data_IF_033654445914
#
_entry.id   IF_033654445914
#
_cell.length_a   1.000
_cell.length_b   1.000
_cell.length_c   1.000
_cell.angle_alpha   90.00
_cell.angle_beta   90.00
_cell.angle_gamma   90.00
#
_symmetry.space_group_name_H-M   'P 1'
#
loop_
_entity.id
_entity.type
_entity.pdbx_description
1 polymer ?
#
# COMPACT_ATOMS: atom_id res chain seq x y z
N UNK A 1 14.17 15.07 -19.96
CA UNK A 1 14.15 13.22 -20.72
C UNK A 1 15.29 12.40 -19.42
N UNK A 2 16.35 13.08 -18.68
CA UNK A 2 16.90 12.05 -17.88
C UNK A 2 16.28 11.50 -16.48
N UNK A 3 16.46 12.83 -16.05
CA UNK A 3 15.71 13.04 -14.82
C UNK A 3 14.08 12.38 -14.68
N UNK A 4 12.48 11.84 -15.89
CA UNK A 4 11.60 11.52 -15.66
C UNK A 4 11.83 10.01 -15.84
N UNK A 5 13.27 9.41 -16.39
CA UNK A 5 13.21 8.16 -16.55
C UNK A 5 14.22 7.62 -15.18
N UNK A 6 14.80 8.51 -15.09
CA UNK A 6 15.30 8.05 -13.28
C UNK A 6 13.88 7.60 -12.20
N UNK A 7 13.30 8.60 -12.55
CA UNK A 7 12.03 8.44 -11.79
C UNK A 7 11.19 7.33 -12.27
N UNK A 8 11.40 6.99 -12.86
CA UNK A 8 10.47 5.90 -13.74
C UNK A 8 10.91 4.46 -13.30
N UNK A 9 12.23 4.63 -13.15
CA UNK A 9 13.33 3.60 -12.78
C UNK A 9 13.31 3.69 -11.43
N UNK A 10 13.00 4.31 -10.76
CA UNK A 10 13.37 4.29 -9.19
C UNK A 10 11.65 3.95 -8.79
N UNK A 11 10.80 4.44 -9.14
CA UNK A 11 9.49 4.22 -8.63
C UNK A 11 9.68 2.28 -8.89
N UNK A 12 10.08 2.05 -10.10
CA UNK A 12 9.95 0.62 -10.78
C UNK A 12 10.76 -0.37 -9.76
N UNK A 13 12.05 -0.10 -8.71
CA UNK A 13 12.83 -1.03 -8.15
C UNK A 13 12.01 -0.46 -6.59
N UNK A 14 11.32 0.18 -6.94
CA UNK A 14 10.80 0.09 -5.13
C UNK A 14 9.94 -0.53 -4.86
N UNK A 15 8.92 -0.53 -6.17
CA UNK A 15 8.00 -1.57 -6.37
C UNK A 15 8.18 -3.18 -6.03
N UNK A 16 9.58 -3.15 -6.73
CA UNK A 16 10.43 -4.35 -7.00
C UNK A 16 10.79 -4.71 -5.72
N UNK A 17 11.88 -3.77 -4.62
CA UNK A 17 12.08 -3.93 -3.31
C UNK A 17 11.01 -4.24 -2.29
N UNK A 18 10.07 -3.33 -2.56
CA UNK A 18 8.46 -3.59 -1.70
C UNK A 18 7.97 -4.79 -1.99
N UNK A 19 8.23 -5.23 -2.61
CA UNK A 19 7.99 -6.74 -3.15
C UNK A 19 6.99 -7.32 -2.06
N UNK A 20 7.93 -7.78 -0.76
CA UNK A 20 7.75 -8.52 0.45
C UNK A 20 6.82 -7.77 1.30
N UNK A 21 6.76 -6.35 1.13
CA UNK A 21 5.86 -5.67 1.96
C UNK A 21 4.60 -5.63 0.96
N UNK A 22 4.31 -5.70 -0.02
CA UNK A 22 3.01 -5.75 -0.62
C UNK A 22 2.77 -7.44 -0.62
N UNK A 23 2.92 -8.16 -0.33
CA UNK A 23 2.73 -9.37 -0.35
C UNK A 23 2.06 -9.65 0.97
N UNK A 24 2.96 -9.07 2.12
CA UNK A 24 2.43 -9.63 3.64
C UNK A 24 1.27 -7.90 3.92
N UNK A 25 1.34 -6.93 3.34
CA UNK A 25 -0.14 -6.02 3.71
C UNK A 25 -1.59 -6.64 2.89
N UNK A 26 -1.28 -6.83 1.23
CA UNK A 26 -2.12 -6.43 0.44
C UNK A 26 -2.46 -8.22 -0.02
N UNK A 27 -1.70 -9.31 0.02
CA UNK A 27 -2.12 -10.79 0.33
C UNK A 27 -3.85 -10.68 0.40
N UNK A 28 -3.93 -10.71 1.44
CA UNK A 28 -5.47 -10.33 2.47
C UNK A 28 -6.53 -9.99 1.85
N UNK A 29 -6.64 -8.65 1.64
CA UNK A 29 -7.52 -7.86 0.75
C UNK A 29 -7.59 -8.58 -1.16
N UNK A 30 -6.00 -8.93 -1.13
CA UNK A 30 -5.95 -9.85 -2.80
C UNK A 30 -6.65 -11.07 -2.54
N UNK A 31 -6.93 -11.90 -1.93
CA UNK A 31 -7.02 -12.97 -1.82
C UNK A 31 -8.86 -12.94 -1.42
N UNK A 32 -9.57 -12.00 -1.23
CA UNK A 32 -10.96 -11.85 -1.05
C UNK A 32 -11.64 -11.20 -2.18
N UNK A 33 -10.16 -10.00 -2.70
CA UNK A 33 -11.11 -9.51 -3.82
C UNK A 33 -10.83 -10.21 -4.99
N UNK A 34 -9.99 -10.80 -5.24
CA UNK A 34 -9.51 -11.32 -6.51
C UNK A 34 -10.01 -12.55 -7.13
N UNK A 35 -10.99 -13.24 -6.27
CA UNK A 35 -11.63 -14.45 -6.71
C UNK A 35 -10.62 -15.43 -8.03
N UNK A 36 -11.61 -15.99 -9.05
CA UNK A 36 -11.03 -17.03 -9.59
C UNK A 36 -10.84 -16.03 -10.82
N UNK A 37 -10.43 -14.52 -10.83
CA UNK A 37 -10.19 -13.76 -12.04
C UNK A 37 -9.08 -12.65 -11.34
N UNK A 38 -7.87 -13.11 -10.86
CA UNK A 38 -7.14 -11.92 -10.59
C UNK A 38 -6.16 -11.14 -11.71
N UNK A 39 -6.47 -11.66 -12.87
CA UNK A 39 -6.16 -10.32 -13.90
C UNK A 39 -7.35 -9.18 -13.69
N UNK A 40 -8.14 -9.48 -13.79
CA UNK A 40 -9.21 -8.27 -13.52
C UNK A 40 -9.13 -7.08 -12.57
N UNK A 41 -8.26 -7.74 -11.40
CA UNK A 41 -7.74 -7.15 -10.08
C UNK A 41 -6.96 -6.78 -10.30
N UNK A 42 -5.57 -7.31 -11.60
CA UNK A 42 -3.86 -6.31 -11.49
C UNK A 42 -4.55 -5.36 -12.42
N UNK A 43 -5.59 -5.42 -13.80
CA UNK A 43 -5.41 -4.15 -14.51
C UNK A 43 -6.39 -3.44 -14.02
N UNK A 44 -7.28 -3.56 -12.90
CA UNK A 44 -7.49 -2.36 -12.35
C UNK A 44 -6.57 -1.62 -11.46
N UNK A 45 -5.98 -2.44 -10.98
CA UNK A 45 -4.65 -1.88 -10.13
C UNK A 45 -4.12 -1.12 -10.80
N UNK A 46 -2.99 -1.36 -11.80
CA UNK A 46 -2.13 -0.91 -13.08
C UNK A 46 -2.75 0.47 -13.25
N UNK A 47 -3.87 0.14 -13.75
CA UNK A 47 -4.62 1.60 -14.28
C UNK A 47 -4.96 3.18 -13.30
N UNK A 48 -5.88 2.34 -11.56
CA UNK A 48 -5.68 3.10 -10.75
C UNK A 48 -4.67 3.46 -10.34
N UNK A 49 -3.22 2.88 -10.21
CA UNK A 49 -1.88 3.23 -9.80
C UNK A 49 -1.36 4.59 -11.21
N UNK A 50 -1.71 4.14 -12.31
CA UNK A 50 -1.28 5.14 -13.54
C UNK A 50 -2.20 6.35 -13.38
N UNK A 51 -3.44 6.19 -13.23
CA UNK A 51 -4.64 7.51 -13.09
C UNK A 51 -3.78 8.10 -11.51
N UNK A 52 -3.65 7.65 -10.79
CA UNK A 52 -3.07 8.28 -9.56
C UNK A 52 -1.66 9.09 -10.04
N UNK A 53 -0.51 8.50 -10.10
CA UNK A 53 0.21 9.13 -11.29
C UNK A 53 0.09 10.18 -11.79
N UNK A 54 -0.88 10.01 -12.53
CA UNK A 54 -0.74 11.17 -13.38
C UNK A 54 -1.34 12.78 -12.30
N UNK A 55 -2.42 12.01 -11.97
CA UNK A 55 -3.08 13.09 -10.74
C UNK A 55 -1.96 13.93 -9.74
N UNK A 56 -0.97 12.99 -9.10
CA UNK A 56 -0.33 13.45 -8.52
C UNK A 56 1.18 14.24 -9.70
N UNK A 57 1.21 14.29 -10.44
CA UNK A 57 2.02 14.97 -11.31
C UNK A 57 1.29 16.57 -12.03
N UNK A 58 -0.09 16.24 -11.94
CA UNK A 58 -1.08 17.11 -12.34
C UNK A 58 -0.64 17.91 -11.38
N UNK A 59 -0.71 17.57 -10.29
CA UNK A 59 -1.45 18.35 -8.54
C UNK A 59 -0.09 18.91 -7.78
N UNK A 60 1.09 18.50 -8.38
CA UNK A 60 1.91 18.64 -8.20
C UNK A 60 2.44 20.23 -8.09
N UNK A 61 1.69 21.22 -9.04
CA UNK A 61 1.76 22.69 -9.07
C UNK A 61 0.70 23.03 -7.81
N UNK A 62 -0.08 22.65 -7.91
CA UNK A 62 -1.49 22.77 -6.79
C UNK A 62 -0.91 21.85 -5.80
N UNK A 63 -0.19 21.44 -5.54
CA UNK A 63 0.15 21.08 -4.17
C UNK A 63 1.81 21.78 -3.30
N UNK A 64 2.14 22.70 -4.16
CA UNK A 64 3.28 23.16 -4.06
C UNK A 64 2.48 24.83 -3.11
N UNK A 65 0.87 24.85 -4.23
CA UNK A 65 0.31 26.12 -2.91
C UNK A 65 -0.47 25.49 -2.08
N UNK A 66 -0.77 24.51 -1.91
CA UNK A 66 -1.54 23.44 -0.72
C UNK A 66 -0.92 23.12 -0.09
N UNK A 67 0.39 23.34 0.14
CA UNK A 67 1.09 22.71 1.55
C UNK A 67 0.99 23.47 2.62
N UNK A 68 0.22 24.35 2.44
CA UNK A 68 -0.11 25.17 3.96
C UNK A 68 -1.68 24.45 4.47
N UNK A 69 -1.85 23.69 3.93
CA UNK A 69 -3.29 22.90 4.14
C UNK A 69 -3.00 21.41 4.42
N UNK A 70 -2.17 21.04 4.63
CA UNK A 70 -1.33 19.72 4.80
C UNK A 70 -1.47 19.55 6.30
N UNK A 71 -0.84 20.92 6.93
CA UNK A 71 -1.08 20.97 8.45
C UNK A 71 -1.92 20.34 8.86
N UNK A 72 -3.30 21.13 8.44
CA UNK A 72 -4.78 20.34 8.92
C UNK A 72 -4.80 18.59 8.75
N UNK A 73 -4.27 17.82 7.92
CA UNK A 73 -4.64 16.33 7.79
C UNK A 73 -3.47 15.70 8.40
N UNK A 74 -2.53 16.19 9.07
CA UNK A 74 -1.50 15.67 9.66
C UNK A 74 -1.77 14.84 11.23
N UNK A 75 -2.90 15.51 11.51
CA UNK A 75 -3.70 14.42 13.07
C UNK A 75 -4.34 13.79 12.36
N UNK A 76 -5.08 13.81 11.50
CA UNK A 76 -5.46 12.18 10.83
C UNK A 76 -4.93 11.53 10.51
N UNK A 77 -3.57 11.98 9.98
CA UNK A 77 -2.87 10.59 9.57
C UNK A 77 -1.87 9.73 10.61
N UNK A 78 -1.96 10.82 12.03
CA UNK A 78 -1.19 10.19 12.89
C UNK A 78 -2.23 9.09 13.97
N UNK A 79 -3.30 9.71 13.84
CA UNK A 79 -4.82 8.28 14.47
C UNK A 79 -4.73 7.91 13.52
N UNK A 80 -4.57 7.42 12.08
CA UNK A 80 -4.76 6.23 10.96
C UNK A 80 -3.31 5.54 11.92
N UNK A 81 -2.31 6.00 11.46
CA UNK A 81 -0.86 5.13 11.70
C UNK A 81 -0.93 4.46 13.32
N UNK A 82 -1.48 5.14 14.24
CA UNK A 82 -2.09 4.77 15.76
C UNK A 82 -3.13 4.04 15.36
N UNK A 83 -4.26 3.82 14.78
CA UNK A 83 -5.22 2.82 14.52
C UNK A 83 -4.02 1.15 13.84
N UNK A 84 -3.75 1.82 13.13
CA UNK A 84 -2.91 0.57 12.24
C UNK A 84 -1.93 -0.12 13.35
N UNK A 85 -1.15 0.39 13.54
CA UNK A 85 -0.10 -0.01 15.38
C UNK A 85 -1.30 -0.68 16.27
N UNK A 86 -2.19 -0.51 16.80
CA UNK A 86 -2.62 -1.00 17.53
C UNK A 86 -3.58 -2.18 16.64
N UNK A 87 -3.56 -2.32 15.53
CA UNK A 87 -4.59 -3.90 15.03
C UNK A 87 -3.27 -4.29 14.61
N UNK A 88 -1.74 -3.81 14.15
CA UNK A 88 -0.77 -4.51 14.05
C UNK A 88 -0.28 -5.37 15.67
N UNK A 89 -0.49 -4.77 16.30
CA UNK A 89 -0.21 -5.17 18.05
C UNK A 89 -1.41 -6.49 18.49
N UNK A 90 -2.07 -5.86 18.20
CA UNK A 90 -3.43 -7.10 18.17
C UNK A 90 -3.38 -8.14 17.74
N UNK A 91 -3.01 -8.39 16.62
CA UNK A 91 -2.42 -9.51 15.84
C UNK A 91 -1.41 -10.27 15.86
N UNK A 92 -0.23 -9.41 16.29
CA UNK A 92 0.77 -9.84 17.07
C UNK A 92 0.13 -10.86 18.17
N UNK A 93 0.29 -10.09 18.52
CA UNK A 93 -0.24 -10.67 20.58
C UNK A 93 -1.41 -11.98 20.21
N UNK A 94 -2.32 -11.58 20.02
CA UNK A 94 -3.72 -13.14 19.96
C UNK A 94 -3.32 -13.68 18.69
N UNK A 95 -2.37 -13.14 17.63
CA UNK A 95 -2.33 -14.36 16.57
C UNK A 95 -3.78 -14.54 16.05
N UNK A 96 -4.93 -13.44 16.39
CA UNK A 96 -6.15 -14.25 15.54
C UNK A 96 -6.97 -12.71 15.02
N UNK A 97 -7.75 -13.01 14.40
CA UNK A 97 -8.26 -11.53 13.58
C UNK A 97 -9.32 -11.30 14.73
N UNK A 98 -9.79 -9.77 14.55
CA UNK A 98 -10.59 -8.98 15.47
C UNK A 98 -11.64 -9.87 14.57
N UNK A 99 -13.52 -10.21 15.93
CA UNK A 99 -14.30 -10.34 15.36
C UNK A 99 -14.61 -9.38 14.66
N UNK A 100 -14.71 -7.99 14.90
CA UNK A 100 -15.48 -7.00 14.01
C UNK A 100 -14.72 -7.15 12.67
N UNK A 101 -13.37 -7.60 12.80
CA UNK A 101 -13.08 -7.46 11.22
C UNK A 101 -13.46 -8.82 10.39
N UNK A 102 -13.41 -9.85 11.34
CA UNK A 102 -14.09 -10.94 10.79
C UNK A 102 -15.50 -10.77 10.10
N UNK A 103 -16.41 -10.05 10.80
CA UNK A 103 -17.86 -9.53 10.45
C UNK A 103 -17.68 -9.04 9.51
N UNK A 104 -16.88 -8.27 9.05
CA UNK A 104 -16.71 -7.60 7.13
C UNK A 104 -16.73 -8.75 6.44
N UNK A 105 -18.27 -9.70 6.09
CA UNK A 105 -17.74 -10.13 4.89
C UNK A 105 -17.96 -9.97 3.74
N UNK A 106 -17.07 -8.73 3.63
CA UNK A 106 -16.47 -8.56 1.83
C UNK A 106 -16.74 -9.54 0.89
N UNK A 107 -17.77 -9.83 0.43
CA UNK A 107 -17.77 -10.95 -0.96
C UNK A 107 -17.94 -9.91 -1.73
N UNK A 108 -16.67 -9.28 -2.61
CA UNK A 108 -17.09 -8.65 -3.71
C UNK A 108 -17.43 -9.48 -4.81
N UNK A 109 -18.68 -9.37 -5.73
CA UNK A 109 -19.12 -9.98 -6.81
C UNK A 109 -18.05 -9.92 -7.34
N UNK A 110 -16.99 -10.78 -8.44
CA UNK A 110 -16.45 -11.36 -9.73
C UNK A 110 -16.25 -10.11 -10.69
N UNK A 111 -17.38 -9.73 -10.67
CA UNK A 111 -17.37 -8.38 -11.37
C UNK A 111 -17.32 -7.00 -10.80
N UNK A 112 -16.75 -6.50 -9.73
CA UNK A 112 -16.39 -5.70 -9.10
C UNK A 112 -14.57 -5.38 -8.83
N UNK A 113 -14.17 -6.77 -9.35
CA UNK A 113 -13.03 -7.11 -8.69
C UNK A 113 -12.02 -6.20 -9.76
N UNK A 114 -12.08 -5.81 -10.74
CA UNK A 114 -11.61 -4.60 -11.90
C UNK A 114 -11.42 -3.13 -10.70
N UNK A 115 -12.60 -2.78 -10.68
CA UNK A 115 -12.79 -1.76 -9.86
C UNK A 115 -12.55 -1.52 -8.33
N UNK A 116 -12.48 -2.84 -7.84
CA UNK A 116 -11.48 -2.79 -6.48
C UNK A 116 -9.59 -2.86 -6.74
N UNK A 117 -9.78 -3.27 -7.94
CA UNK A 117 -8.18 -3.17 -8.25
C UNK A 117 -7.96 -1.13 -9.01
N UNK A 118 -8.94 -0.81 -9.39
CA UNK A 118 -9.11 0.69 -9.15
C UNK A 118 -8.36 1.76 -8.09
N UNK A 119 -9.47 1.17 -7.35
CA UNK A 119 -9.84 2.01 -5.78
C UNK A 119 -8.39 1.51 -5.20
N UNK A 120 -7.48 0.56 -5.19
CA UNK A 120 -6.26 0.20 -4.58
C UNK A 120 -5.18 1.25 -4.21
N UNK A 121 -5.54 2.62 -5.50
CA UNK A 121 -4.65 3.47 -5.26
C UNK A 121 -5.19 4.89 -3.83
N UNK A 122 -5.67 4.34 -3.26
CA UNK A 122 -6.64 4.81 -1.65
C UNK A 122 -6.19 4.51 -0.64
N UNK A 123 -6.10 3.20 -0.93
CA UNK A 123 -5.22 2.23 0.55
C UNK A 123 -3.71 3.06 1.18
N UNK A 124 -3.78 3.14 2.41
CA UNK A 124 -3.32 3.93 3.51
C UNK A 124 -1.91 3.36 3.84
N UNK A 125 -0.88 2.75 2.22
CA UNK A 125 -0.07 2.58 2.47
C UNK A 125 1.57 3.37 2.17
N UNK A 126 2.38 4.00 3.35
CA UNK A 126 3.65 4.18 3.07
C UNK A 126 3.90 4.29 1.68
N UNK A 127 4.20 2.84 1.28
CA UNK A 127 5.44 2.73 0.00
C UNK A 127 4.58 3.63 -1.08
N UNK A 128 3.43 2.88 -1.07
CA UNK A 128 2.50 3.95 -2.11
C UNK A 128 2.63 5.39 -2.26
N UNK A 129 2.59 5.63 -0.79
CA UNK A 129 2.70 7.24 -0.95
C UNK A 129 3.76 7.92 -1.26
N UNK A 130 4.67 7.30 -1.07
CA UNK A 130 6.33 7.56 -1.31
C UNK A 130 6.26 7.76 -3.09
N UNK A 131 6.00 6.39 -3.52
CA UNK A 131 5.59 6.11 -5.01
C UNK A 131 5.03 7.79 -5.68
N UNK A 132 3.74 7.66 -5.20
CA UNK A 132 2.89 8.81 -5.74
C UNK A 132 3.85 10.08 -5.39
N UNK A 133 4.74 10.66 -4.60
CA UNK A 133 5.38 11.38 -4.05
C UNK A 133 6.67 11.64 -5.24
N UNK A 134 7.15 10.31 -5.65
CA UNK A 134 7.99 10.40 -6.72
C UNK A 134 7.26 10.67 -7.90
N UNK A 135 6.29 10.24 -8.45
CA UNK A 135 5.28 10.26 -9.32
C UNK A 135 5.07 11.99 -9.45
N UNK A 136 4.47 12.47 -8.60
CA UNK A 136 4.54 13.82 -8.39
C UNK A 136 5.98 15.00 -8.64
N UNK A 137 6.90 14.35 -8.11
CA UNK A 137 8.26 15.10 -8.97
C UNK A 137 8.80 14.97 -10.49
N UNK A 138 7.69 14.06 -10.99
CA UNK A 138 7.96 13.96 -12.44
C UNK A 138 7.75 15.43 -13.31
N UNK A 139 8.33 16.18 -14.65
CA UNK A 139 8.44 16.70 -15.35
C UNK A 139 7.16 16.76 -15.80
N UNK A 140 6.61 15.70 -16.17
CA UNK A 140 4.96 15.48 -16.76
C UNK A 140 4.13 14.27 -16.18
N UNK A 141 2.65 14.72 -16.75
CA UNK A 141 1.44 13.99 -16.74
C UNK A 141 2.06 12.61 -16.73
N UNK A 142 2.37 12.29 -17.90
CA UNK A 142 2.99 10.59 -18.75
C UNK A 142 3.46 10.26 -18.13
N UNK A 143 4.86 11.05 -17.61
CA UNK A 143 6.01 10.20 -17.11
C UNK A 143 5.89 9.97 -15.55
N UNK A 144 4.07 11.07 -15.13
CA UNK A 144 4.34 10.25 -13.45
C UNK A 144 2.96 8.91 -13.44
N UNK A 145 2.45 9.12 -14.58
CA UNK A 145 1.74 7.78 -14.80
C UNK A 145 2.66 6.60 -14.94
N UNK A 146 3.07 6.63 -15.44
CA UNK A 146 4.79 5.60 -16.13
C UNK A 146 5.02 5.49 -15.20
N UNK A 147 5.66 6.35 -13.92
CA UNK A 147 6.27 5.99 -12.64
C UNK A 147 5.64 5.09 -11.78
N UNK A 148 3.92 5.33 -12.07
CA UNK A 148 3.33 4.62 -10.88
C UNK A 148 2.71 3.07 -11.39
N UNK A 149 2.46 3.23 -12.69
CA UNK A 149 2.18 1.59 -13.55
C UNK A 149 3.51 1.03 -13.80
N UNK A 150 4.74 1.40 -13.58
CA UNK A 150 6.04 0.67 -13.30
C UNK A 150 6.05 0.12 -11.98
N UNK A 151 6.02 0.96 -10.75
CA UNK A 151 5.49 0.27 -8.93
C UNK A 151 4.80 -0.69 -9.20
N UNK A 152 3.15 -0.35 -10.24
CA UNK A 152 2.11 -1.51 -9.72
C UNK A 152 2.72 -2.77 -10.63
N UNK A 153 3.03 -2.74 -11.34
CA UNK A 153 3.73 -4.48 -12.39
C UNK A 153 4.95 -4.62 -11.77
N UNK A 154 5.81 -4.19 -11.01
CA UNK A 154 7.07 -4.50 -10.81
C UNK A 154 6.97 -5.34 -9.17
N UNK A 155 5.53 -4.45 -8.29
CA UNK A 155 5.10 -5.23 -7.30
C UNK A 155 3.98 -6.21 -7.05
N UNK A 156 3.39 -6.85 -8.60
CA UNK A 156 2.51 -7.63 -8.52
C UNK A 156 2.87 -8.83 -8.35
N UNK A 157 4.36 -9.18 -8.85
CA UNK A 157 5.05 -10.69 -8.17
C UNK A 157 4.46 -11.13 -6.90
N UNK A 158 4.71 -10.32 -5.74
CA UNK A 158 4.22 -10.46 -4.66
C UNK A 158 3.39 -11.05 -4.19
N UNK A 159 2.09 -9.97 -5.07
CA UNK A 159 0.62 -10.44 -5.16
C UNK A 159 0.41 -11.73 -5.58
N UNK A 160 0.97 -12.34 -6.22
CA UNK A 160 0.47 -13.44 -6.87
C UNK A 160 1.42 -14.64 -6.49
N UNK A 161 2.74 -14.48 -5.97
CA UNK A 161 3.40 -15.48 -4.98
C UNK A 161 2.67 -15.60 -3.64
N UNK A 162 2.34 -14.58 -2.86
CA UNK A 162 1.83 -14.15 -1.41
C UNK A 162 0.37 -15.72 -1.50
N UNK A 163 -0.47 -15.42 -1.93
CA UNK A 163 -1.51 -16.52 -2.10
C UNK A 163 -1.05 -18.23 -2.13
N UNK A 164 -0.26 -18.59 -2.81
CA UNK A 164 0.26 -19.60 -2.54
C UNK A 164 1.44 -19.78 -1.45
N UNK A 165 2.08 -19.36 -1.29
CA UNK A 165 2.86 -19.09 0.08
C UNK A 165 1.64 -19.35 1.35
N UNK A 166 0.93 -18.76 1.25
CA UNK A 166 -0.33 -18.33 2.25
C UNK A 166 -0.78 -20.63 2.10
N UNK A 167 -1.35 -20.56 0.95
CA UNK A 167 -1.90 -21.96 0.49
C UNK A 167 -1.27 -23.00 1.31
N UNK A 168 0.15 -22.95 0.73
CA UNK A 168 1.34 -23.49 1.34
C UNK A 168 1.21 -23.94 3.33
N UNK A 169 1.41 -22.63 3.73
CA UNK A 169 1.33 -21.98 5.38
C UNK A 169 0.02 -22.95 5.88
N UNK A 170 -1.29 -22.47 5.32
CA UNK A 170 -2.16 -23.02 5.85
C UNK A 170 -2.30 -24.55 5.71
N UNK A 171 -1.84 -25.33 4.90
CA UNK A 171 -1.62 -26.90 4.88
C UNK A 171 -0.68 -27.43 6.33
N UNK A 172 0.08 -26.27 6.87
CA UNK A 172 0.30 -26.90 8.10
C UNK A 172 -0.52 -26.59 9.26
N UNK A 173 -1.67 -26.53 9.06
CA UNK A 173 -2.85 -26.68 9.97
C UNK A 173 -3.20 -25.46 10.73
N UNK A 174 -4.01 -25.40 12.12
CA UNK A 174 -4.19 -24.30 12.56
C UNK A 174 -2.72 -23.30 13.36
N UNK A 175 -2.06 -23.44 13.28
CA UNK A 175 -0.60 -23.27 14.00
C UNK A 175 -0.10 -22.13 12.54
N UNK A 176 -0.39 -22.43 11.67
CA UNK A 176 0.05 -21.79 10.29
C UNK A 176 -0.72 -20.25 10.28
N UNK A 177 -1.95 -20.26 10.24
CA UNK A 177 -3.06 -19.06 10.58
C UNK A 177 -2.24 -18.10 11.58
N UNK A 178 -1.73 -18.82 12.86
CA UNK A 178 -1.74 -17.76 13.61
C UNK A 178 0.13 -17.39 13.81
N UNK A 179 0.50 -17.75 12.71
CA UNK A 179 2.06 -17.65 12.53
C UNK A 179 1.96 -16.51 11.11
N UNK A 180 1.06 -16.51 10.57
CA UNK A 180 0.91 -15.60 9.30
C UNK A 180 0.28 -14.61 9.68
N UNK A 181 -0.83 -14.32 10.80
CA UNK A 181 -1.48 -13.38 11.34
C UNK A 181 -0.36 -12.64 12.38
N UNK A 182 0.49 -13.27 12.81
CA UNK A 182 1.85 -12.72 14.06
C UNK A 182 2.26 -11.79 13.48
N UNK A 183 2.84 -12.88 11.79
CA UNK A 183 3.98 -11.44 10.75
C UNK A 183 3.27 -10.34 10.16
N UNK A 184 1.97 -10.81 9.90
CA UNK A 184 1.28 -9.85 9.08
C UNK A 184 1.49 -8.34 10.56
N UNK A 185 0.71 -8.60 12.10
CA UNK A 185 0.85 -7.78 12.36
C UNK A 185 2.50 -7.22 13.19
N UNK A 186 3.60 -8.15 12.82
CA UNK A 186 4.82 -7.24 12.72
C UNK A 186 4.89 -6.18 12.11
N UNK A 187 5.03 -6.98 10.46
CA UNK A 187 4.80 -5.90 9.50
C UNK A 187 4.15 -4.51 9.60
N UNK A 188 2.93 -4.75 10.24
CA UNK A 188 2.13 -3.59 10.75
C UNK A 188 2.66 -2.31 11.64
N UNK A 189 3.08 -3.03 12.90
CA UNK A 189 3.55 -2.25 13.93
C UNK A 189 4.95 -1.86 13.38
N UNK A 190 5.63 -2.54 12.61
CA UNK A 190 7.31 -1.94 12.18
C UNK A 190 7.00 -0.62 11.13
N UNK A 191 5.82 -0.69 10.54
CA UNK A 191 5.60 0.11 9.77
C UNK A 191 4.81 1.39 9.94
N UNK A 192 4.24 1.06 11.02
CA UNK A 192 3.28 2.58 11.76
C UNK A 192 4.37 3.00 12.66
N UNK A 193 5.17 2.10 13.39
CA UNK A 193 5.89 2.87 14.49
C UNK A 193 7.05 3.07 13.96
N UNK A 194 7.59 2.94 12.65
CA UNK A 194 9.04 3.93 11.43
C UNK A 194 8.28 5.43 11.52
N UNK A 195 6.87 5.20 10.64
CA UNK A 195 6.10 6.51 10.21
C UNK A 195 5.53 7.27 11.41
N UNK A 196 5.31 6.79 12.72
CA UNK A 196 5.26 7.74 13.38
C UNK A 196 6.37 7.93 14.60
N UNK A 197 7.10 7.47 14.46
CA UNK A 197 9.10 7.37 14.78
C UNK A 197 9.67 9.08 14.10
N UNK A 198 9.62 8.52 12.34
CA UNK A 198 9.94 9.43 12.01
C UNK A 198 9.39 11.00 11.54
N UNK A 199 8.33 10.72 11.81
CA UNK A 199 7.32 12.02 11.77
C UNK A 199 7.56 12.64 13.28
N UNK A 200 7.95 12.28 14.50
CA UNK A 200 8.22 12.62 15.61
C UNK A 200 9.31 13.65 15.40
N UNK A 201 10.61 12.51 15.23
CA UNK A 201 12.02 12.76 14.78
C UNK A 201 12.17 14.31 14.03
N UNK A 202 11.44 14.37 12.80
CA UNK A 202 11.14 15.38 11.98
C UNK A 202 11.18 16.89 12.66
N UNK A 203 10.01 16.28 13.60
CA UNK A 203 9.22 17.74 14.40
C UNK A 203 10.34 18.41 15.53
N UNK A 204 10.64 17.24 16.13
CA UNK A 204 11.98 17.99 17.34
C UNK A 204 13.34 18.68 16.38
N UNK A 205 13.99 17.94 15.31
CA UNK A 205 14.86 18.82 14.84
C UNK A 205 14.29 19.90 13.72
N UNK A 206 13.18 19.92 13.89
CA UNK A 206 12.71 21.56 13.42
C UNK A 206 12.57 22.71 14.02
N UNK A 207 12.44 22.06 15.37
CA UNK A 207 12.29 22.94 17.08
C UNK A 207 13.10 23.30 17.33
N UNK A 208 14.12 22.39 16.96
CA UNK A 208 15.88 23.20 17.75
C UNK A 208 16.68 23.59 16.43
#
# INVERSE_FOLDING_TARGET
MGLDAALIVSATLMGLAGTPHCAAMCSAPCALAGGPRPVKLMAGRVLGYAAGGVAAAASAAVLARASQGAAVLQPAWALLQAAVLLLGLTLLVRGRMPVWLGAVRWRPKPAHAFFTGLAWVAMPCGLLHAALLLAGLSGSMLSGGLAMAGFALASTPGLVVAPLWRARLLRRGPQGDVWALRLAGLALVAGAGWALGHGVWQRVMLAC
#
